data_IF_616624254558
#
_entry.id   IF_616624254558
#
_cell.length_a   1.000
_cell.length_b   1.000
_cell.length_c   1.000
_cell.angle_alpha   90.00
_cell.angle_beta   90.00
_cell.angle_gamma   90.00
#
_symmetry.space_group_name_H-M   'P 1'
#
loop_
_entity.id
_entity.type
_entity.pdbx_description
1 polymer ?
#
# COMPACT_ATOMS: atom_id res chain seq x y z
N UNK A 1 14.41 2.77 1.30
CA UNK A 1 12.95 2.39 0.74
C UNK A 1 11.98 2.46 2.37
N UNK A 2 12.80 1.77 3.67
CA UNK A 2 11.61 1.77 4.62
C UNK A 2 11.16 3.15 4.94
N UNK A 3 11.62 4.55 5.20
CA UNK A 3 11.20 5.74 5.33
C UNK A 3 10.08 5.90 4.40
N UNK A 4 9.78 5.43 3.29
CA UNK A 4 8.25 5.48 2.86
C UNK A 4 7.35 4.40 2.96
N UNK A 5 7.48 2.85 3.23
CA UNK A 5 6.96 2.20 3.98
C UNK A 5 6.44 2.49 5.03
N UNK A 6 6.96 2.88 6.33
CA UNK A 6 6.40 3.32 7.12
C UNK A 6 5.40 4.59 6.99
N UNK A 7 5.83 5.53 5.96
CA UNK A 7 5.23 6.83 5.59
C UNK A 7 3.39 6.42 4.50
N UNK A 8 3.65 5.58 4.20
CA UNK A 8 2.80 5.28 2.96
C UNK A 8 1.62 4.09 3.38
N UNK A 9 2.35 3.34 4.67
CA UNK A 9 1.56 1.88 4.44
C UNK A 9 1.14 1.83 6.15
N UNK A 10 1.98 3.19 7.31
CA UNK A 10 1.93 2.75 8.52
C UNK A 10 0.24 3.20 8.80
N UNK A 11 -0.13 2.33 9.99
CA UNK A 11 -1.84 2.07 10.22
C UNK A 11 -2.79 2.47 8.16
N UNK A 12 -2.51 1.38 7.86
CA UNK A 12 -3.11 1.22 6.22
C UNK A 12 -2.79 2.41 5.42
N UNK A 13 -2.45 3.54 5.98
CA UNK A 13 -2.45 4.72 5.02
C UNK A 13 -3.55 5.74 5.74
N UNK A 14 -4.45 5.43 6.45
CA UNK A 14 -5.32 6.16 6.76
C UNK A 14 -4.88 7.10 8.24
N UNK A 15 -3.85 7.77 7.46
CA UNK A 15 -3.24 9.00 8.62
C UNK A 15 -3.22 10.39 7.66
N UNK A 16 -3.67 11.65 8.29
CA UNK A 16 -3.86 12.68 7.45
C UNK A 16 -2.07 13.16 6.86
N UNK A 17 -1.14 12.41 8.21
CA UNK A 17 0.36 12.37 7.57
C UNK A 17 0.81 11.47 6.12
N UNK A 18 0.00 10.76 5.99
CA UNK A 18 0.44 9.34 5.04
C UNK A 18 0.85 9.66 3.93
N UNK A 19 2.01 9.51 2.93
CA UNK A 19 2.44 9.85 2.00
C UNK A 19 1.92 8.96 0.88
N UNK A 20 0.53 9.95 0.48
CA UNK A 20 0.46 9.19 -1.12
C UNK A 20 0.93 9.29 -2.53
N UNK A 21 1.57 10.35 -2.37
CA UNK A 21 2.74 10.09 -3.75
C UNK A 21 3.90 10.73 -4.01
N UNK A 22 4.82 9.63 -4.32
CA UNK A 22 6.99 9.82 -4.06
C UNK A 22 7.22 10.57 -5.68
N UNK A 23 7.73 11.42 -5.61
CA UNK A 23 8.37 12.06 -6.78
C UNK A 23 9.73 11.41 -7.06
N UNK A 24 10.10 10.88 -7.46
CA UNK A 24 11.67 10.41 -7.97
C UNK A 24 12.61 11.48 -9.04
N UNK A 25 13.48 11.58 -8.79
CA UNK A 25 14.34 12.75 -9.52
C UNK A 25 15.21 11.74 -10.52
N UNK A 26 15.16 12.20 -11.46
CA UNK A 26 16.17 11.46 -12.78
C UNK A 26 16.13 9.58 -11.99
N UNK A 27 17.50 8.72 -12.81
CA UNK A 27 17.84 8.02 -12.43
C UNK A 27 17.28 7.42 -11.81
N UNK A 28 17.01 7.60 -10.60
CA UNK A 28 16.45 7.21 -9.04
C UNK A 28 14.72 6.38 -9.44
N UNK A 29 14.22 7.02 -10.41
CA UNK A 29 12.88 6.85 -10.58
C UNK A 29 12.60 5.03 -10.53
N UNK A 30 13.28 3.95 -11.69
CA UNK A 30 13.08 3.05 -11.92
C UNK A 30 13.58 1.78 -10.64
N UNK A 31 14.68 2.04 -9.91
CA UNK A 31 15.55 1.34 -8.82
C UNK A 31 14.28 1.58 -7.59
N UNK A 32 13.66 2.68 -7.72
CA UNK A 32 12.82 3.13 -6.54
C UNK A 32 11.26 2.04 -6.49
N UNK A 33 11.28 2.35 -7.78
CA UNK A 33 9.61 1.06 -7.86
C UNK A 33 10.06 0.09 -7.88
N UNK A 34 10.83 -0.47 -8.38
CA UNK A 34 11.49 -1.74 -8.04
C UNK A 34 11.96 -2.53 -6.26
N UNK A 35 12.47 -1.72 -5.92
CA UNK A 35 12.64 -2.12 -4.28
C UNK A 35 11.62 -1.65 -4.07
N UNK A 36 10.67 -0.71 -4.04
CA UNK A 36 9.08 -0.18 -3.07
C UNK A 36 8.42 -1.68 -3.73
N UNK A 37 8.37 -1.66 -4.97
CA UNK A 37 7.20 -3.23 -5.41
C UNK A 37 7.94 -4.55 -4.76
N UNK A 38 9.08 -4.53 -4.46
CA UNK A 38 9.93 -5.94 -3.66
C UNK A 38 9.30 -5.73 -2.24
N UNK A 39 9.30 -4.78 -1.83
CA UNK A 39 9.14 -4.38 -0.10
C UNK A 39 7.99 -4.64 0.00
N UNK A 40 6.99 -4.27 -0.42
CA UNK A 40 5.63 -4.11 -0.71
C UNK A 40 4.98 -5.61 -0.88
N UNK A 41 5.74 -6.43 -1.52
CA UNK A 41 5.32 -7.96 -1.45
C UNK A 41 5.47 -8.74 -0.33
N UNK A 42 6.59 -8.03 0.07
CA UNK A 42 6.58 -8.74 1.54
C UNK A 42 5.98 -7.84 2.54
N UNK A 43 5.29 -7.51 2.79
CA UNK A 43 4.69 -6.49 3.39
C UNK A 43 3.67 -7.29 4.09
N UNK A 44 4.16 -7.67 5.93
CA UNK A 44 2.94 -8.96 6.41
C UNK A 44 1.55 -7.96 7.04
N UNK A 45 0.78 -7.97 6.54
CA UNK A 45 -0.85 -7.56 6.51
C UNK A 45 -1.29 -8.48 7.30
N UNK A 46 -1.83 -8.20 8.48
CA UNK A 46 -1.89 -9.14 9.06
C UNK A 46 -2.86 -8.90 10.48
N UNK A 47 -3.81 -9.00 11.08
CA UNK A 47 -4.64 -8.30 12.36
C UNK A 47 -3.18 -7.97 13.27
N UNK A 48 -4.21 -6.86 13.63
CA UNK A 48 -3.31 -5.92 14.62
C UNK A 48 -3.03 -5.76 15.94
N UNK A 49 -3.81 -7.21 16.23
CA UNK A 49 -2.66 -7.99 17.73
C UNK A 49 -1.46 -9.01 17.08
N UNK A 50 -1.35 -9.59 16.31
CA UNK A 50 -0.12 -10.20 16.00
C UNK A 50 1.07 -9.40 16.02
N UNK A 51 2.20 -10.06 16.64
CA UNK A 51 3.31 -8.79 17.29
C UNK A 51 4.07 -8.36 15.91
N UNK A 52 4.10 -9.33 14.83
CA UNK A 52 4.82 -9.45 13.27
C UNK A 52 4.09 -8.34 12.58
N UNK A 53 2.90 -8.10 12.65
CA UNK A 53 2.22 -7.00 12.06
C UNK A 53 2.57 -5.97 11.63
N UNK A 54 3.00 -6.10 10.28
CA UNK A 54 3.24 -4.56 9.88
C UNK A 54 2.51 -3.57 9.46
N UNK A 55 1.31 -3.83 9.13
CA UNK A 55 -0.01 -3.42 8.60
C UNK A 55 -1.01 -3.98 8.35
N UNK A 56 -2.19 -3.28 9.63
CA UNK A 56 -3.49 -3.70 10.01
C UNK A 56 -4.51 -3.65 8.64
N UNK A 57 -5.78 -4.20 8.93
CA UNK A 57 -7.08 -4.43 8.06
C UNK A 57 -7.20 -2.43 7.85
N UNK A 58 -7.86 -1.96 6.67
CA UNK A 58 -8.60 -1.00 6.97
C UNK A 58 -9.58 -0.50 7.99
N UNK A 59 -10.46 0.46 8.04
CA UNK A 59 -11.51 0.25 9.10
C UNK A 59 -12.77 -0.50 8.56
N UNK A 60 -12.77 -0.30 7.26
CA UNK A 60 -14.56 -0.61 7.41
C UNK A 60 -14.60 -1.47 5.50
N UNK A 61 -15.43 -2.19 5.64
CA UNK A 61 -15.60 -2.72 4.18
C UNK A 61 -15.93 -1.43 3.15
N UNK A 62 -16.65 -0.68 3.60
CA UNK A 62 -16.94 0.69 2.53
C UNK A 62 -15.47 1.34 2.41
N UNK A 63 -14.55 1.88 2.97
CA UNK A 63 -13.39 2.19 2.78
C UNK A 63 -13.06 1.18 2.05
N UNK A 64 -12.76 -0.25 1.93
CA UNK A 64 -12.48 -1.51 1.44
C UNK A 64 -12.59 -1.43 0.20
N UNK A 65 -14.18 -1.10 -0.09
CA UNK A 65 -14.55 -1.03 -1.69
C UNK A 65 -14.25 0.28 -2.24
N UNK A 66 -14.52 1.20 -1.84
CA UNK A 66 -13.72 2.89 -2.01
C UNK A 66 -12.23 2.67 -2.29
N UNK A 67 -11.41 2.21 -1.89
CA UNK A 67 -9.76 1.79 -2.35
C UNK A 67 -9.79 0.84 -3.59
N UNK A 68 -10.21 0.08 -3.49
CA UNK A 68 -10.51 -1.17 -4.47
C UNK A 68 -11.00 0.01 -5.99
N UNK A 69 -12.12 0.52 -5.78
CA UNK A 69 -12.79 0.75 -6.91
C UNK A 69 -11.62 2.54 -7.31
N UNK A 70 -10.73 2.95 -6.67
CA UNK A 70 -9.94 4.03 -6.58
C UNK A 70 -8.82 3.22 -7.36
N UNK A 71 -8.20 2.26 -7.06
CA UNK A 71 -7.13 1.47 -7.89
C UNK A 71 -7.63 0.95 -9.35
N UNK A 72 -8.76 0.54 -9.56
CA UNK A 72 -9.45 0.10 -10.58
C UNK A 72 -9.60 1.66 -11.39
N UNK A 73 -9.81 2.71 -11.05
CA UNK A 73 -10.17 3.84 -11.82
C UNK A 73 -9.00 3.84 -12.12
N UNK A 74 -8.27 4.31 -11.81
CA UNK A 74 -6.31 4.62 -11.82
C UNK A 74 -5.80 3.61 -13.08
N UNK A 75 -6.12 2.30 -13.03
CA UNK A 75 -5.52 1.79 -13.99
C UNK A 75 -6.55 2.03 -15.48
N UNK A 76 -7.75 1.97 -14.99
CA UNK A 76 -8.54 2.64 -16.41
C UNK A 76 -7.83 3.71 -16.93
N UNK A 77 -7.83 4.70 -16.12
CA UNK A 77 -6.80 5.91 -16.28
C UNK A 77 -5.20 5.65 -17.17
N UNK A 78 -4.90 4.60 -17.18
CA UNK A 78 -3.68 4.45 -17.73
C UNK A 78 -2.39 4.24 -16.90
N UNK A 79 -2.60 4.34 -15.35
CA UNK A 79 -1.84 3.47 -14.52
C UNK A 79 -0.96 2.22 -14.54
N UNK A 80 -0.04 2.05 -14.46
CA UNK A 80 0.77 0.44 -14.47
C UNK A 80 0.60 0.16 -12.80
N UNK A 81 0.13 -1.14 -12.82
CA UNK A 81 -0.21 -1.34 -11.43
C UNK A 81 0.95 -2.36 -10.79
N UNK A 82 1.84 -1.96 -10.07
CA UNK A 82 3.31 -2.56 -10.12
C UNK A 82 2.78 -3.57 -9.37
N UNK A 83 1.92 -3.54 -8.36
CA UNK A 83 2.00 -4.58 -6.97
C UNK A 83 0.27 -4.09 -6.47
N UNK A 84 -0.58 -5.42 -7.07
CA UNK A 84 -1.79 -5.48 -6.56
C UNK A 84 -2.50 -6.06 -5.23
N UNK A 85 -3.03 -4.81 -4.46
CA UNK A 85 -3.82 -5.24 -3.08
C UNK A 85 -4.93 -5.69 -3.18
N UNK A 86 -5.60 -6.10 -4.57
CA UNK A 86 -7.22 -5.69 -4.23
C UNK A 86 -7.58 -7.29 -3.38
N UNK A 87 -8.91 -7.39 -3.26
CA UNK A 87 -9.57 -8.82 -2.76
C UNK A 87 -8.25 -9.37 -1.64
N UNK A 88 -7.81 -8.79 -1.30
CA UNK A 88 -6.35 -9.07 0.21
C UNK A 88 -7.73 -9.53 1.09
N UNK A 89 -7.26 -10.60 1.78
CA UNK A 89 -7.95 -10.98 3.31
C UNK A 89 -7.24 -10.94 3.71
N UNK A 90 -7.65 -10.40 4.90
CA UNK A 90 -6.37 -10.41 6.54
C UNK A 90 -6.87 -11.32 7.28
N UNK A 91 -6.18 -12.53 7.43
CA UNK A 91 -6.23 -13.76 8.73
C UNK A 91 -6.93 -12.97 9.82
N UNK A 92 -7.92 -13.93 10.00
CA UNK A 92 -8.86 -13.75 11.09
C UNK A 92 -9.30 -12.30 11.66
N UNK A 93 -9.53 -11.54 10.37
CA UNK A 93 -10.57 -10.28 10.35
C UNK A 93 -11.78 -10.28 9.63
#
# INVERSE_FOLDING_TARGET
VDALMGAAYGSAGERCMAISVAVAVGSAADALVARMAERVRLLKVNHGKVADAEMGPVITKAAQQRIEHLITEGVQQGATLVVDGRGYVVPGC
#
